data_IF_763742667863
#
_entry.id   IF_763742667863
#
_cell.length_a   1.000
_cell.length_b   1.000
_cell.length_c   1.000
_cell.angle_alpha   90.00
_cell.angle_beta   90.00
_cell.angle_gamma   90.00
#
_symmetry.space_group_name_H-M   'P 1'
#
loop_
_entity.id
_entity.type
_entity.pdbx_description
1 polymer ?
#
# COMPACT_ATOMS: atom_id res chain seq x y z
N UNK A 1 17.52 2.62 -24.40
CA UNK A 1 16.44 2.71 -23.06
C UNK A 1 15.48 2.30 -22.34
N UNK A 2 15.21 1.87 -22.09
CA UNK A 2 13.81 1.95 -21.51
C UNK A 2 13.45 3.34 -20.59
N UNK A 3 12.55 3.55 -20.66
CA UNK A 3 11.58 5.35 -19.73
C UNK A 3 11.85 4.47 -18.56
N UNK A 4 12.22 5.65 -17.38
CA UNK A 4 11.89 4.73 -16.23
C UNK A 4 10.02 4.57 -16.02
N UNK A 5 9.24 5.23 -16.45
CA UNK A 5 7.89 5.22 -16.98
C UNK A 5 7.34 3.76 -17.41
N UNK A 6 8.05 3.44 -18.02
CA UNK A 6 8.21 1.34 -18.57
C UNK A 6 7.89 0.79 -17.78
N UNK A 7 8.97 1.08 -17.17
CA UNK A 7 9.77 -0.15 -15.75
C UNK A 7 8.89 0.07 -14.70
N UNK A 8 8.78 1.18 -14.65
CA UNK A 8 7.70 1.32 -13.68
C UNK A 8 6.07 1.18 -13.98
N UNK A 9 6.11 0.96 -14.64
CA UNK A 9 4.59 0.02 -15.35
C UNK A 9 4.75 -1.62 -15.30
N UNK A 10 6.13 -2.30 -15.61
CA UNK A 10 6.40 -3.25 -15.36
C UNK A 10 6.30 -3.74 -14.13
N UNK A 11 6.85 -2.84 -13.23
CA UNK A 11 6.71 -3.89 -11.39
C UNK A 11 5.37 -3.80 -11.22
N UNK A 12 4.42 -2.44 -11.51
CA UNK A 12 3.08 -2.52 -11.75
C UNK A 12 2.28 -3.49 -11.47
N UNK A 13 2.39 -3.66 -13.15
CA UNK A 13 1.41 -5.27 -13.67
C UNK A 13 2.26 -6.35 -13.37
N UNK A 14 3.18 -6.39 -12.77
CA UNK A 14 3.69 -8.11 -12.03
C UNK A 14 3.18 -7.89 -10.48
N UNK A 15 3.30 -6.96 -10.09
CA UNK A 15 2.48 -7.19 -8.56
C UNK A 15 1.00 -7.15 -8.93
N UNK A 16 0.94 -6.48 -9.69
CA UNK A 16 -1.28 -6.58 -9.88
C UNK A 16 -1.21 -8.55 -10.44
N UNK A 17 -0.40 -9.28 -11.44
CA UNK A 17 -1.12 -10.46 -11.77
C UNK A 17 -0.53 -10.99 -10.36
N UNK A 18 0.55 -11.01 -9.82
CA UNK A 18 1.18 -11.91 -9.23
C UNK A 18 1.25 -11.08 -7.69
N UNK A 19 0.56 -10.63 -7.05
CA UNK A 19 0.44 -9.95 -5.69
C UNK A 19 1.38 -10.84 -4.71
N UNK A 20 2.40 -10.19 -3.77
CA UNK A 20 2.84 -11.06 -2.90
C UNK A 20 1.95 -10.66 -1.52
N UNK A 21 2.01 -11.44 -1.13
CA UNK A 21 1.52 -11.71 0.66
C UNK A 21 -0.04 -11.85 0.48
N UNK A 22 -0.73 -12.10 -0.74
CA UNK A 22 -1.99 -12.27 -0.88
C UNK A 22 -3.04 -13.25 -0.73
N UNK A 23 -3.11 -13.71 0.20
CA UNK A 23 -3.50 -14.49 0.98
C UNK A 23 -4.34 -14.06 2.59
N UNK A 24 -5.20 -15.20 3.48
CA UNK A 24 -5.67 -14.78 4.26
C UNK A 24 -4.83 -15.27 5.45
N UNK A 25 -4.50 -14.47 6.57
CA UNK A 25 -3.51 -14.82 7.95
C UNK A 25 -4.40 -15.10 8.70
N UNK A 26 -4.00 -16.66 8.80
CA UNK A 26 -4.61 -17.18 10.26
C UNK A 26 -4.06 -17.08 11.20
N UNK A 27 -2.92 -16.56 11.70
CA UNK A 27 -2.32 -15.78 12.80
C UNK A 27 -2.49 -14.16 12.97
N UNK A 28 -3.61 -13.63 12.58
CA UNK A 28 -3.97 -12.24 12.62
C UNK A 28 -4.37 -11.78 13.74
N UNK A 29 -4.04 -11.09 14.17
CA UNK A 29 -4.94 -10.53 15.83
C UNK A 29 -5.26 -8.80 15.12
N UNK A 30 -4.62 -8.67 14.20
CA UNK A 30 -5.67 -7.07 13.64
C UNK A 30 -5.65 -7.37 12.35
N UNK A 31 -7.25 -6.60 11.96
CA UNK A 31 -7.71 -6.65 10.05
C UNK A 31 -8.06 -5.59 10.33
N UNK A 32 -8.47 -5.01 9.24
CA UNK A 32 -9.43 -3.95 8.54
C UNK A 32 -9.86 -3.95 7.11
N UNK A 33 -11.08 -3.75 6.78
CA UNK A 33 -11.44 -3.49 5.08
C UNK A 33 -11.12 -2.04 4.53
N UNK A 34 -10.91 -1.98 3.29
CA UNK A 34 -10.73 -0.87 2.71
C UNK A 34 -11.69 -0.79 0.90
N UNK A 35 -12.44 0.24 0.97
CA UNK A 35 -13.15 0.68 -0.18
C UNK A 35 -13.09 2.14 -0.73
N UNK A 36 -12.84 1.55 -1.99
CA UNK A 36 -13.29 2.70 -2.81
C UNK A 36 -14.09 2.83 -4.07
N UNK A 37 -15.14 3.60 -3.57
CA UNK A 37 -16.28 3.36 -4.66
C UNK A 37 -16.14 3.83 -6.09
N UNK A 38 -15.56 4.54 -6.19
CA UNK A 38 -15.07 4.86 -7.39
C UNK A 38 -14.62 4.45 -8.33
N UNK A 39 -13.63 3.43 -7.79
CA UNK A 39 -13.03 1.95 -8.47
C UNK A 39 -13.36 0.54 -8.40
N UNK A 40 -14.50 0.87 -7.58
CA UNK A 40 -14.76 -0.61 -6.74
C UNK A 40 -13.39 -1.48 -5.79
N UNK A 41 -12.52 -1.06 -6.13
CA UNK A 41 -11.75 -1.42 -4.94
C UNK A 41 -12.20 -1.70 -3.84
N UNK A 42 -12.25 -2.81 -3.29
CA UNK A 42 -11.86 -3.58 -1.87
C UNK A 42 -10.93 -4.80 -1.55
N UNK A 43 -10.27 -4.25 -0.36
CA UNK A 43 -9.39 -5.18 0.05
C UNK A 43 -9.41 -5.60 1.79
N UNK A 44 -9.06 -6.15 2.27
CA UNK A 44 -9.02 -6.55 3.95
C UNK A 44 -7.66 -7.14 4.02
N UNK A 45 -7.07 -6.38 4.64
CA UNK A 45 -5.65 -6.33 5.28
C UNK A 45 -5.87 -7.32 6.68
N UNK A 46 -4.56 -8.13 6.91
CA UNK A 46 -4.73 -8.37 8.10
C UNK A 46 -2.91 -8.58 8.83
N UNK A 47 -3.31 -8.50 9.86
CA UNK A 47 -1.93 -7.98 10.88
C UNK A 47 -1.82 -9.04 11.69
N UNK A 48 -0.45 -9.66 11.91
CA UNK A 48 0.14 -10.18 13.25
C UNK A 48 1.63 -9.28 13.54
N UNK A 49 0.34 -8.89 14.77
CA UNK A 49 1.79 -7.65 15.55
C UNK A 49 1.96 -8.65 16.74
N UNK A 50 3.54 -8.58 17.19
CA UNK A 50 3.67 -9.00 18.13
C UNK A 50 4.25 -7.34 18.67
N UNK A 51 4.42 -7.22 19.91
CA UNK A 51 4.56 -6.25 20.33
C UNK A 51 4.21 -4.65 19.45
N UNK A 52 5.21 -4.11 19.12
CA UNK A 52 5.34 -2.79 18.50
C UNK A 52 5.43 -3.21 16.63
N UNK A 53 6.18 -4.64 16.55
CA UNK A 53 6.42 -5.16 15.46
C UNK A 53 5.31 -5.66 14.57
N UNK A 54 6.05 -5.80 12.76
CA UNK A 54 4.38 -6.19 12.29
C UNK A 54 5.28 -7.65 11.84
N UNK A 55 4.93 -8.58 12.34
CA UNK A 55 4.95 -10.22 11.87
C UNK A 55 5.15 -10.70 11.29
N UNK A 56 4.16 -10.46 10.57
CA UNK A 56 3.22 -10.54 9.41
C UNK A 56 1.94 -9.80 9.02
N UNK A 57 2.03 -9.69 7.71
CA UNK A 57 1.17 -8.86 7.00
C UNK A 57 0.85 -9.65 5.46
N UNK A 58 -0.33 -9.83 6.06
CA UNK A 58 -1.66 -9.91 4.05
C UNK A 58 -2.51 -9.24 3.62
N UNK A 59 -2.93 -9.57 2.61
CA UNK A 59 -4.37 -8.87 1.99
C UNK A 59 -4.93 -9.87 1.07
N UNK A 60 -5.88 -9.74 1.03
CA UNK A 60 -6.96 -9.97 0.04
C UNK A 60 -7.92 -9.06 -0.79
N UNK A 61 -8.76 -9.49 -1.50
CA UNK A 61 -9.57 -8.75 -1.86
C UNK A 61 -9.61 -8.23 -3.72
N UNK A 62 -10.28 -7.30 -4.06
CA UNK A 62 -10.34 -7.06 -5.92
C UNK A 62 -9.96 -5.94 -5.66
N UNK A 63 -9.24 -5.31 -7.37
CA UNK A 63 -9.25 -4.01 -7.38
C UNK A 63 -8.36 -3.51 -8.98
N UNK A 64 -8.12 -2.29 -8.96
CA UNK A 64 -7.59 -1.85 -10.13
C UNK A 64 -5.94 -2.58 -9.89
N UNK A 65 -5.29 -2.55 -11.33
CA UNK A 65 -3.63 -3.20 -11.36
C UNK A 65 -3.16 -1.60 -10.18
N UNK A 66 -3.41 -0.88 -10.21
CA UNK A 66 -3.14 0.58 -9.15
C UNK A 66 -2.97 -0.02 -7.95
N UNK A 67 -4.57 -0.45 -7.29
CA UNK A 67 -4.46 -1.02 -5.75
C UNK A 67 -3.98 -2.22 -5.51
N UNK A 68 -3.98 -2.94 -6.42
CA UNK A 68 -3.30 -4.27 -6.16
C UNK A 68 -1.86 -4.35 -6.28
N UNK A 69 -1.25 -3.74 -6.82
CA UNK A 69 0.05 -3.34 -6.79
C UNK A 69 0.59 -2.51 -5.40
N UNK A 70 0.09 -1.62 -5.61
CA UNK A 70 0.22 -0.60 -3.91
C UNK A 70 0.13 -2.18 -2.97
N UNK A 71 -1.30 -2.61 -2.93
CA UNK A 71 -0.94 -3.55 -1.67
C UNK A 71 0.08 -4.41 -1.42
N UNK A 72 0.21 -5.05 -2.28
CA UNK A 72 1.53 -6.20 -2.84
C UNK A 72 3.01 -5.42 -2.21
N UNK A 73 3.42 -4.41 -2.83
CA UNK A 73 4.46 -3.76 -2.44
C UNK A 73 4.08 -3.30 -1.14
N UNK A 74 3.42 -2.89 -0.17
CA UNK A 74 3.21 -2.12 0.73
C UNK A 74 3.52 -3.59 1.87
N UNK A 75 2.56 -4.48 1.25
CA UNK A 75 3.05 -5.54 2.69
C UNK A 75 4.15 -5.95 2.63
N UNK A 76 5.21 -5.76 1.27
CA UNK A 76 6.90 -6.11 1.16
C UNK A 76 7.33 -4.82 2.14
N UNK A 77 7.09 -4.08 1.69
CA UNK A 77 7.70 -2.96 2.59
C UNK A 77 7.60 -2.55 4.25
N UNK A 78 6.84 -3.31 4.64
CA UNK A 78 6.29 -3.27 6.13
C UNK A 78 6.32 -4.41 7.04
N UNK A 79 6.54 -5.22 6.27
CA UNK A 79 6.68 -6.93 6.62
C UNK A 79 7.83 -6.98 7.87
N UNK A 80 8.11 -6.97 9.01
CA UNK A 80 9.20 -7.03 9.77
C UNK A 80 9.49 -5.75 10.22
N UNK A 81 8.56 -4.62 10.00
CA UNK A 81 9.00 -3.13 10.40
C UNK A 81 8.04 -3.15 11.75
N UNK A 82 8.78 -2.03 12.56
CA UNK A 82 7.30 -1.30 13.57
C UNK A 82 6.14 -0.82 13.46
N UNK A 83 5.40 -0.14 13.61
CA UNK A 83 4.00 0.57 13.74
C UNK A 83 4.88 1.51 13.71
N UNK A 84 5.62 2.66 14.15
CA UNK A 84 6.47 3.82 14.12
C UNK A 84 7.08 3.64 12.51
N UNK A 85 7.61 2.38 11.75
CA UNK A 85 8.67 2.68 10.95
C UNK A 85 7.14 2.63 9.85
N UNK A 86 6.20 2.26 9.63
CA UNK A 86 5.27 1.50 9.02
C UNK A 86 4.74 3.24 8.62
N UNK A 87 4.27 3.75 9.72
CA UNK A 87 3.33 5.09 9.79
C UNK A 87 4.43 6.20 9.19
N UNK A 88 5.93 6.23 9.54
CA UNK A 88 6.59 7.05 8.85
C UNK A 88 6.97 6.37 7.19
N UNK A 89 6.34 5.79 6.58
CA UNK A 89 6.71 4.83 5.45
C UNK A 89 5.32 5.75 4.51
N UNK A 90 4.24 5.20 5.46
CA UNK A 90 2.72 5.74 5.07
C UNK A 90 2.79 7.27 4.56
N UNK A 91 3.62 8.08 5.66
CA UNK A 91 3.23 9.37 5.35
C UNK A 91 4.33 9.87 4.20
N UNK A 92 5.27 8.87 3.70
CA UNK A 92 6.60 9.28 2.55
C UNK A 92 5.78 8.61 1.18
N UNK A 93 4.98 7.76 1.48
CA UNK A 93 4.37 7.76 0.19
C UNK A 93 3.44 7.91 -0.15
N UNK A 94 2.48 8.60 1.10
CA UNK A 94 1.37 9.82 0.53
C UNK A 94 1.76 11.23 0.10
N UNK A 95 3.02 11.53 0.48
CA UNK A 95 3.96 12.49 0.04
C UNK A 95 4.09 12.62 -1.80
N UNK A 96 4.46 11.27 -1.75
CA UNK A 96 5.31 10.99 -2.83
C UNK A 96 3.61 11.24 -4.39
N UNK A 97 2.89 10.28 -3.24
CA UNK A 97 1.51 10.21 -4.06
C UNK A 97 0.76 10.78 -4.91
N UNK A 98 0.99 11.85 -3.90
CA UNK A 98 -0.07 13.38 -4.08
C UNK A 98 0.84 14.54 -4.84
N UNK A 99 1.96 14.86 -5.05
CA UNK A 99 3.71 15.15 -5.43
C UNK A 99 3.69 15.94 -4.52
N UNK A 100 3.48 16.02 -3.66
CA UNK A 100 4.31 16.70 -2.10
C UNK A 100 5.80 16.17 -1.53
N UNK A 101 6.39 15.37 -2.73
CA UNK A 101 7.64 15.09 -2.41
C UNK A 101 8.88 15.75 -2.54
N UNK A 102 9.90 16.13 -1.74
CA UNK A 102 10.56 17.07 -2.21
C UNK A 102 11.40 16.36 -2.71
N UNK A 103 12.30 17.09 -4.10
CA UNK A 103 12.95 16.68 -5.10
C UNK A 103 14.16 16.02 -4.31
N UNK A 104 14.29 16.21 -3.01
CA UNK A 104 15.64 15.51 -2.31
C UNK A 104 15.14 14.66 -1.31
N UNK A 105 13.95 14.25 -1.45
CA UNK A 105 12.89 13.39 -0.66
C UNK A 105 13.64 11.90 -0.24
N UNK A 106 13.28 11.24 0.44
CA UNK A 106 13.66 9.85 1.31
C UNK A 106 13.42 8.88 0.11
N UNK A 107 13.56 9.05 -1.41
CA UNK A 107 13.15 7.74 -1.74
C UNK A 107 13.39 6.96 -1.87
N UNK A 108 15.10 6.77 -1.32
CA UNK A 108 16.12 5.65 -0.51
C UNK A 108 15.03 4.72 -0.16
N UNK A 109 14.52 5.12 1.04
CA UNK A 109 13.22 4.41 1.61
C UNK A 109 11.89 3.88 1.20
N UNK A 110 11.82 4.46 -0.15
CA UNK A 110 10.74 3.88 -0.38
C UNK A 110 10.79 2.66 -0.96
N UNK A 111 12.12 2.37 -1.71
CA UNK A 111 12.94 2.03 -2.33
C UNK A 111 11.53 1.41 -4.10
N UNK A 112 11.00 0.31 -4.16
CA UNK A 112 10.30 -0.11 -4.95
C UNK A 112 8.98 0.67 -5.16
N UNK A 113 8.50 1.87 -3.64
CA UNK A 113 7.08 2.22 -3.63
C UNK A 113 7.40 3.27 -4.70
N UNK A 114 8.80 3.75 -4.94
CA UNK A 114 8.97 4.96 -5.92
C UNK A 114 8.70 4.83 -7.35
N UNK A 115 8.16 3.51 -7.56
CA UNK A 115 7.42 3.45 -9.10
C UNK A 115 5.96 3.95 -8.88
N UNK A 116 5.08 4.04 -8.07
CA UNK A 116 4.20 5.22 -8.22
C UNK A 116 4.05 6.42 -8.00
N UNK A 117 5.15 7.42 -8.38
CA UNK A 117 5.49 8.53 -8.29
C UNK A 117 5.22 9.53 -9.63
N UNK A 118 4.26 8.71 -10.59
CA UNK A 118 3.58 9.08 -12.02
C UNK A 118 2.00 9.38 -11.17
N UNK A 119 1.69 8.82 -10.24
CA UNK A 119 0.21 8.71 -10.10
C UNK A 119 -0.21 9.88 -9.60
N UNK A 120 0.72 10.44 -9.03
CA UNK A 120 0.17 11.99 -8.24
C UNK A 120 -0.42 13.08 -9.98
N UNK A 121 -0.09 12.76 -11.03
CA UNK A 121 -0.95 13.67 -12.11
C UNK A 121 -2.39 12.93 -12.20
N UNK A 122 -3.09 11.74 -11.52
CA UNK A 122 -4.26 11.58 -11.68
C UNK A 122 -5.19 11.22 -10.47
N UNK A 123 -5.50 12.01 -9.81
CA UNK A 123 -6.22 11.76 -8.76
C UNK A 123 -6.91 11.12 -8.41
N UNK A 124 -7.50 10.09 -9.01
CA UNK A 124 -8.66 9.10 -9.02
C UNK A 124 -7.26 7.46 -8.89
N UNK A 125 -6.47 8.30 -9.45
CA UNK A 125 -5.40 6.82 -9.15
C UNK A 125 -5.01 6.92 -7.98
N UNK A 126 -4.85 8.08 -7.34
CA UNK A 126 -4.06 8.49 -5.80
C UNK A 126 -4.92 7.76 -4.72
N UNK A 127 -6.50 7.83 -5.22
CA UNK A 127 -6.87 7.11 -4.41
C UNK A 127 -6.71 5.56 -4.22
N UNK A 128 -6.68 4.89 -5.44
CA UNK A 128 -6.36 3.72 -5.44
C UNK A 128 -4.97 3.02 -4.91
N UNK A 129 -3.77 4.20 -5.25
CA UNK A 129 -2.31 3.65 -4.50
C UNK A 129 -2.49 3.82 -3.40
N UNK A 130 -3.61 4.54 -2.32
CA UNK A 130 -3.55 4.67 -1.60
C UNK A 130 -4.23 3.91 -0.30
N UNK A 131 -5.38 3.11 -0.70
CA UNK A 131 -6.70 2.91 -0.38
C UNK A 131 -6.16 1.55 0.84
N UNK A 132 -4.60 0.78 0.35
CA UNK A 132 -4.27 -0.23 0.94
C UNK A 132 -3.67 0.35 2.51
N UNK A 133 -2.84 1.50 2.02
CA UNK A 133 -2.12 2.10 3.14
C UNK A 133 -2.93 2.62 4.30
N UNK A 134 -4.25 3.05 3.83
CA UNK A 134 -5.39 3.82 4.84
C UNK A 134 -5.92 2.88 5.56
N UNK A 135 -5.75 1.25 5.01
CA UNK A 135 -6.68 0.23 5.51
C UNK A 135 -5.67 -0.31 6.37
N UNK A 136 -4.28 -0.49 6.14
CA UNK A 136 -3.25 -0.58 7.17
C UNK A 136 -3.15 0.42 8.17
N UNK A 137 -3.42 1.26 8.12
CA UNK A 137 -3.14 2.61 9.39
C UNK A 137 -4.85 2.08 10.21
N UNK A 138 -5.76 1.72 9.86
CA UNK A 138 -7.07 1.30 10.91
C UNK A 138 -6.13 -0.16 11.23
N UNK A 139 -5.76 -0.78 10.48
CA UNK A 139 -5.57 -2.16 11.18
C UNK A 139 -4.47 -1.76 12.45
N UNK A 140 -3.82 -0.95 12.30
CA UNK A 140 -2.44 -0.86 13.22
C UNK A 140 -3.31 0.15 14.44
N UNK A 141 -4.44 0.74 14.03
CA UNK A 141 -4.96 1.45 15.15
C UNK A 141 -6.09 0.08 15.67
N UNK A 142 -6.07 -0.93 15.56
CA UNK A 142 -6.99 -2.02 16.14
C UNK A 142 -8.28 -1.90 15.46
N UNK A 143 -8.85 -0.80 14.87
CA UNK A 143 -10.11 -0.58 13.84
C UNK A 143 -10.36 -1.57 13.46
N UNK A 144 -11.86 -2.28 13.53
CA UNK A 144 -12.60 -3.24 12.81
C UNK A 144 -13.65 -2.55 12.12
N UNK A 145 -13.03 -1.29 11.30
CA UNK A 145 -13.98 -0.07 10.26
C UNK A 145 -13.12 -0.49 9.12
N UNK A 146 -14.37 -0.25 8.37
CA UNK A 146 -14.34 -0.16 7.06
C UNK A 146 -14.26 1.34 6.43
N UNK A 147 -12.63 1.66 5.72
CA UNK A 147 -12.05 2.72 5.48
C UNK A 147 -12.18 2.92 4.03
N UNK A 148 -13.11 4.17 3.89
CA UNK A 148 -12.84 4.52 2.12
C UNK A 148 -12.25 5.96 1.74
N UNK A 149 -12.03 5.71 0.63
CA UNK A 149 -11.09 6.57 -0.17
C UNK A 149 -11.67 7.76 -0.79
N UNK A 150 -13.09 7.59 -0.76
CA UNK A 150 -14.02 9.21 -1.25
C UNK A 150 -13.50 10.25 -1.42
#
# INVERSE_FOLDING_TARGET
MPDLRELYQEVILEHSKAPRNYRELATANHRAEGYNPLCGDHFTVYLDLEGDSIRDISFQGSGCAISKASASLMTQSVKGKTRAEAARLFDQFHKLVTGQSPANGNRAELGKLAVFSGVSEFPVRVKCATLAWHTLHAALQGKQQTVSTE
#
